data_IF_427631400843
#
_entry.id   IF_427631400843
#
_cell.length_a   1.000
_cell.length_b   1.000
_cell.length_c   1.000
_cell.angle_alpha   90.00
_cell.angle_beta   90.00
_cell.angle_gamma   90.00
#
_symmetry.space_group_name_H-M   'P 1'
#
loop_
_entity.id
_entity.type
_entity.pdbx_description
1 polymer ?
#
# COMPACT_ATOMS: atom_id res chain seq x y z
N UNK A 1 9.29 5.25 21.91
CA UNK A 1 10.48 4.35 22.18
C UNK A 1 11.10 3.59 21.21
N UNK A 2 12.35 3.11 21.56
CA UNK A 2 13.17 2.65 20.31
C UNK A 2 12.56 1.51 20.39
N UNK A 3 11.87 0.96 19.35
CA UNK A 3 11.58 -0.67 19.00
C UNK A 3 12.83 -1.65 18.77
N UNK A 4 12.59 -2.22 20.22
CA UNK A 4 14.52 -2.79 19.94
C UNK A 4 14.15 -4.20 18.82
N UNK A 5 15.44 -4.05 17.95
CA UNK A 5 15.48 -5.45 17.81
C UNK A 5 16.01 -6.54 18.08
N UNK A 6 14.66 -7.32 18.76
CA UNK A 6 15.15 -8.40 19.34
C UNK A 6 14.96 -9.94 18.55
N UNK A 7 15.73 -11.14 19.12
CA UNK A 7 15.85 -12.52 17.87
C UNK A 7 14.72 -12.52 17.19
N UNK A 8 13.53 -13.04 18.36
CA UNK A 8 12.38 -13.38 17.50
C UNK A 8 12.21 -12.36 16.39
N UNK A 9 12.39 -10.66 16.25
CA UNK A 9 12.04 -10.15 15.06
C UNK A 9 12.87 -9.86 13.93
N UNK A 10 14.13 -10.57 14.49
CA UNK A 10 15.18 -10.82 12.92
C UNK A 10 14.99 -12.15 12.49
N UNK A 11 14.24 -12.96 13.45
CA UNK A 11 14.14 -14.42 12.78
C UNK A 11 12.47 -14.01 11.93
N UNK A 12 11.36 -13.67 13.02
CA UNK A 12 10.10 -13.12 11.60
C UNK A 12 10.51 -12.64 10.33
N UNK A 13 11.49 -11.31 10.63
CA UNK A 13 12.16 -10.69 9.22
C UNK A 13 13.01 -11.62 8.10
N UNK A 14 13.70 -12.99 8.47
CA UNK A 14 14.06 -13.54 7.70
C UNK A 14 13.69 -14.67 7.22
N UNK A 15 12.31 -15.14 7.88
CA UNK A 15 11.59 -16.04 7.53
C UNK A 15 10.71 -15.64 6.75
N UNK A 16 9.76 -13.97 6.35
CA UNK A 16 9.99 -12.87 5.74
C UNK A 16 10.54 -12.63 4.86
N UNK A 17 11.94 -12.57 4.28
CA UNK A 17 12.69 -12.06 3.62
C UNK A 17 12.44 -12.88 2.35
N UNK A 18 11.88 -14.25 1.88
CA UNK A 18 11.36 -15.40 0.83
C UNK A 18 10.01 -15.33 0.59
N UNK A 19 9.46 -14.21 1.70
CA UNK A 19 7.56 -14.68 1.84
C UNK A 19 7.12 -13.29 1.31
N UNK A 20 6.66 -12.94 0.14
CA UNK A 20 5.16 -12.23 -0.28
C UNK A 20 4.99 -11.24 1.09
N UNK A 21 5.21 -9.95 1.04
CA UNK A 21 4.73 -9.08 1.95
C UNK A 21 3.07 -8.83 1.66
N UNK A 22 2.19 -9.91 2.01
CA UNK A 22 0.39 -9.83 2.20
C UNK A 22 0.68 -8.94 3.42
N UNK A 23 -0.17 -7.88 2.88
CA UNK A 23 -1.37 -6.89 3.91
C UNK A 23 -2.63 -7.63 3.93
N UNK A 24 -3.50 -7.95 5.05
CA UNK A 24 -4.26 -8.12 5.38
C UNK A 24 -5.46 -6.49 6.30
N UNK A 25 -6.56 -6.66 5.62
CA UNK A 25 -7.66 -5.39 6.26
C UNK A 25 -8.94 -6.07 6.97
N UNK A 26 -8.67 -7.36 7.18
CA UNK A 26 -10.03 -7.77 7.55
C UNK A 26 -9.77 -8.37 9.19
N UNK A 27 -8.69 -8.30 9.52
CA UNK A 27 -8.39 -8.31 10.81
C UNK A 27 -6.94 -7.59 11.34
N UNK A 28 -7.25 -7.17 12.62
CA UNK A 28 -6.36 -6.75 13.25
C UNK A 28 -5.45 -7.81 14.39
N UNK A 29 -4.49 -7.89 14.20
CA UNK A 29 -4.03 -9.74 15.51
C UNK A 29 -3.93 -8.61 16.81
N UNK A 30 -4.47 -9.72 17.44
CA UNK A 30 -4.81 -9.29 19.17
C UNK A 30 -3.27 -8.97 19.57
N UNK A 31 -2.17 -9.44 19.34
CA UNK A 31 -1.15 -9.36 19.69
C UNK A 31 -0.84 -7.47 19.14
N UNK A 32 -1.19 -7.15 18.00
CA UNK A 32 -1.06 -5.49 17.68
C UNK A 32 -1.76 -4.55 18.47
N UNK A 33 -3.24 -5.12 18.78
CA UNK A 33 -3.98 -4.62 19.59
C UNK A 33 -3.33 -4.07 21.15
N UNK A 34 -2.49 -5.05 20.99
CA UNK A 34 -2.16 -5.04 22.76
C UNK A 34 -0.66 -3.97 22.90
N UNK A 35 0.15 -4.26 21.83
CA UNK A 35 0.91 -3.80 21.25
C UNK A 35 0.39 -2.14 21.57
N UNK A 36 -0.64 -1.34 20.93
CA UNK A 36 -1.30 -0.66 20.85
C UNK A 36 -1.47 0.32 22.36
N UNK A 37 -1.74 -0.81 23.44
CA UNK A 37 -2.41 -0.31 24.09
C UNK A 37 -1.05 -0.11 25.23
N UNK A 38 0.00 -0.44 24.73
CA UNK A 38 1.54 -0.45 25.77
C UNK A 38 1.69 1.25 25.18
N UNK A 39 1.44 1.51 24.02
CA UNK A 39 1.55 2.95 23.46
C UNK A 39 1.00 3.67 23.96
N UNK A 40 -0.48 3.47 24.19
CA UNK A 40 -1.05 4.54 25.06
C UNK A 40 -0.49 4.74 26.45
N UNK A 41 -0.16 3.86 27.04
CA UNK A 41 0.68 3.81 28.29
C UNK A 41 1.98 4.80 28.37
N UNK A 42 2.61 4.61 27.36
CA UNK A 42 3.58 5.40 27.23
C UNK A 42 2.98 6.45 26.68
N UNK A 43 2.16 6.91 25.94
CA UNK A 43 1.42 8.53 25.62
C UNK A 43 0.87 9.19 26.70
N UNK A 44 0.42 8.30 27.32
CA UNK A 44 -1.02 9.20 28.03
C UNK A 44 -0.79 8.34 29.64
N UNK A 45 0.33 7.49 29.98
CA UNK A 45 0.49 7.73 31.62
C UNK A 45 -0.81 8.08 32.04
N UNK A 46 -0.47 7.57 34.10
CA UNK A 46 -1.51 7.67 35.11
C UNK A 46 -1.75 9.34 35.30
N UNK A 47 -0.85 10.33 34.71
CA UNK A 47 -1.07 11.71 35.09
C UNK A 47 -0.81 12.60 34.30
N UNK A 48 -1.75 13.40 33.96
CA UNK A 48 -2.13 14.04 32.63
C UNK A 48 -1.57 15.69 33.19
N UNK A 49 -0.38 16.45 33.25
CA UNK A 49 -1.01 17.94 33.68
C UNK A 49 -1.49 17.71 35.41
N UNK A 50 -2.04 18.64 35.01
CA UNK A 50 -2.78 18.60 36.76
C UNK A 50 -4.14 17.75 36.56
N UNK A 51 -4.61 17.18 35.66
CA UNK A 51 -5.63 16.09 35.32
C UNK A 51 -4.94 14.99 35.15
N UNK A 52 -6.15 13.62 35.50
CA UNK A 52 -5.79 12.03 35.15
C UNK A 52 -5.85 11.69 34.07
N UNK A 53 -5.06 11.05 33.26
CA UNK A 53 -5.16 10.42 31.85
C UNK A 53 -6.54 10.59 31.70
N UNK A 54 -7.10 9.46 32.37
CA UNK A 54 -8.35 8.72 33.06
C UNK A 54 -9.84 10.30 32.41
N UNK A 55 -9.70 10.90 33.08
CA UNK A 55 -10.39 12.27 32.92
C UNK A 55 -9.94 13.35 31.37
N UNK A 56 -9.04 13.26 31.03
CA UNK A 56 -8.62 14.20 29.90
C UNK A 56 -8.44 13.68 28.66
N UNK A 57 -8.28 12.55 28.76
CA UNK A 57 -7.51 11.34 27.44
C UNK A 57 -9.22 10.11 27.35
N UNK A 58 -9.14 9.58 27.99
CA UNK A 58 -9.84 8.34 28.21
C UNK A 58 -11.63 8.13 28.38
N UNK A 59 -11.82 9.04 29.41
CA UNK A 59 -12.89 9.67 29.03
C UNK A 59 -13.68 10.34 28.04
N UNK A 60 -13.01 11.32 27.16
CA UNK A 60 -13.18 11.85 25.70
C UNK A 60 -13.22 11.25 24.99
N UNK A 61 -12.66 10.41 24.78
CA UNK A 61 -12.62 9.25 23.33
C UNK A 61 -13.94 8.19 24.18
N UNK A 62 -13.74 8.15 25.12
CA UNK A 62 -15.22 7.05 25.62
C UNK A 62 -16.60 7.45 25.19
N UNK A 63 -17.03 8.84 25.63
CA UNK A 63 -17.93 9.58 25.39
C UNK A 63 -18.07 10.03 23.47
N UNK A 64 -17.12 10.19 23.08
CA UNK A 64 -17.13 10.42 21.56
C UNK A 64 -17.25 8.59 20.86
N UNK A 65 -16.88 7.87 20.90
CA UNK A 65 -17.10 6.62 20.21
C UNK A 65 -18.92 6.13 21.26
N UNK A 66 -18.83 5.88 22.30
CA UNK A 66 -20.58 5.82 22.47
C UNK A 66 -21.39 6.71 21.80
N UNK A 67 -21.67 8.04 21.83
CA UNK A 67 -22.17 8.61 20.76
C UNK A 67 -22.30 8.40 19.26
N UNK A 68 -20.92 7.95 18.70
CA UNK A 68 -20.91 7.67 17.27
C UNK A 68 -21.68 6.33 17.05
N UNK A 69 -21.69 4.91 18.05
CA UNK A 69 -22.13 4.18 18.09
C UNK A 69 -23.53 4.04 18.44
N UNK A 70 -23.84 4.65 19.10
CA UNK A 70 -25.45 4.89 19.68
C UNK A 70 -25.39 4.01 21.36
N UNK A 71 -24.30 3.67 21.22
CA UNK A 71 -23.98 2.86 22.65
C UNK A 71 -23.86 4.00 24.50
N UNK A 72 -24.61 3.36 25.33
CA UNK A 72 -24.60 3.40 26.55
C UNK A 72 -23.38 3.81 27.22
N UNK A 73 -22.83 2.69 27.02
CA UNK A 73 -21.02 2.33 27.27
C UNK A 73 -19.98 1.23 25.99
N UNK A 74 -18.90 1.65 26.12
CA UNK A 74 -18.15 1.08 25.48
C UNK A 74 -17.87 -0.47 25.87
N UNK A 75 -18.14 -0.35 27.09
CA UNK A 75 -17.31 -1.96 27.75
C UNK A 75 -18.79 -2.23 28.94
N UNK A 76 -18.54 -3.76 28.57
CA UNK A 76 -19.77 -4.43 29.64
C UNK A 76 -19.36 -4.25 31.33
N UNK A 77 -17.88 -4.09 31.41
CA UNK A 77 -17.41 -4.13 33.05
C UNK A 77 -18.37 -3.23 33.98
N UNK A 78 -18.72 -4.29 34.78
CA UNK A 78 -19.95 -3.47 36.06
C UNK A 78 -19.13 -2.47 36.87
N UNK A 79 -20.10 -1.83 37.12
CA UNK A 79 -20.11 -0.30 37.57
C UNK A 79 -19.12 0.09 38.78
N UNK A 80 -18.92 -0.69 39.37
CA UNK A 80 -18.24 -0.58 40.55
C UNK A 80 -16.88 -0.44 40.86
N UNK A 81 -16.30 -0.90 38.93
CA UNK A 81 -14.87 -1.02 38.98
C UNK A 81 -14.80 -0.44 37.09
N UNK A 82 -15.80 0.44 36.83
CA UNK A 82 -15.48 1.21 35.92
C UNK A 82 -14.48 2.21 35.66
N UNK A 83 -13.37 1.84 34.48
CA UNK A 83 -12.60 2.90 34.17
C UNK A 83 -12.83 3.01 33.03
N UNK A 84 -12.94 4.11 32.31
CA UNK A 84 -12.61 4.91 31.10
C UNK A 84 -11.59 4.16 30.06
N UNK A 85 -10.17 3.72 30.73
CA UNK A 85 -8.84 3.67 30.54
C UNK A 85 -9.04 1.74 30.28
N UNK A 86 -9.68 1.24 31.13
CA UNK A 86 -10.29 -0.15 30.97
C UNK A 86 -11.28 -0.04 30.17
N UNK A 87 -12.24 0.47 29.86
CA UNK A 87 -13.34 0.02 28.94
C UNK A 87 -12.47 0.61 27.61
N UNK A 88 -11.80 1.24 27.22
CA UNK A 88 -10.98 1.80 25.59
C UNK A 88 -10.39 0.50 25.26
N UNK A 89 -9.36 0.22 26.40
CA UNK A 89 -8.87 -1.28 26.23
C UNK A 89 -9.27 -2.02 25.67
N UNK A 90 -10.79 -2.65 26.83
CA UNK A 90 -11.66 -3.68 26.54
C UNK A 90 -11.82 -3.91 25.17
N UNK A 91 -12.47 -2.36 24.62
CA UNK A 91 -13.22 -2.03 23.38
C UNK A 91 -12.24 -2.34 22.22
N UNK A 92 -10.95 -1.61 22.87
CA UNK A 92 -9.84 -2.22 21.50
C UNK A 92 -9.72 -3.62 21.32
N UNK A 93 -9.25 -4.48 22.27
CA UNK A 93 -9.15 -6.24 21.93
C UNK A 93 -10.33 -6.87 21.73
N UNK A 94 -11.38 -6.25 22.09
CA UNK A 94 -12.71 -7.14 21.34
C UNK A 94 -13.41 -6.76 20.33
N UNK A 95 -13.26 -5.63 19.74
CA UNK A 95 -13.86 -4.89 18.88
C UNK A 95 -13.85 -5.62 17.33
N UNK A 96 -14.39 -5.17 16.39
CA UNK A 96 -14.35 -5.62 14.79
C UNK A 96 -12.94 -4.86 14.69
N UNK A 97 -12.73 -4.87 13.09
CA UNK A 97 -11.20 -4.19 12.55
C UNK A 97 -11.58 -2.55 12.36
N UNK A 98 -13.14 -2.53 12.10
CA UNK A 98 -12.97 -1.17 11.86
C UNK A 98 -13.33 -0.46 13.07
N UNK A 99 -14.06 -1.09 14.01
CA UNK A 99 -13.94 -0.43 15.20
C UNK A 99 -12.56 0.03 16.43
N UNK A 100 -11.96 -1.01 15.81
CA UNK A 100 -10.79 -0.43 16.66
C UNK A 100 -9.75 0.01 16.18
N UNK A 101 -9.59 -0.02 14.74
CA UNK A 101 -9.09 1.37 13.84
C UNK A 101 -9.85 3.12 14.11
N UNK A 102 -11.11 2.95 14.53
CA UNK A 102 -11.62 3.86 15.02
C UNK A 102 -11.32 4.67 16.41
N UNK A 103 -10.82 3.46 17.25
CA UNK A 103 -10.26 3.72 18.88
C UNK A 103 -8.62 4.47 18.27
N UNK A 104 -8.46 4.10 17.35
CA UNK A 104 -6.62 3.85 17.19
C UNK A 104 -6.40 5.19 16.63
N UNK A 105 -7.08 5.44 15.26
CA UNK A 105 -7.39 6.64 14.57
C UNK A 105 -7.51 8.00 15.72
N UNK A 106 -9.21 7.81 16.21
CA UNK A 106 -9.42 9.14 16.98
C UNK A 106 -7.91 9.01 18.65
N UNK A 107 -7.44 8.06 19.43
CA UNK A 107 -6.48 8.52 20.22
C UNK A 107 -5.09 9.20 19.48
N UNK A 108 -4.27 8.29 18.23
CA UNK A 108 -3.75 9.30 17.42
C UNK A 108 -3.88 10.59 17.03
N UNK A 109 -5.18 10.89 16.95
CA UNK A 109 -5.48 11.91 16.57
C UNK A 109 -5.74 13.03 17.55
N UNK A 110 -5.86 12.77 18.80
CA UNK A 110 -5.47 13.42 20.05
C UNK A 110 -4.27 13.67 20.54
N UNK A 111 -3.19 12.72 20.07
CA UNK A 111 -1.63 13.10 19.68
C UNK A 111 -1.19 13.99 18.69
N UNK A 112 -2.04 13.78 17.72
CA UNK A 112 -1.54 14.27 16.28
C UNK A 112 -2.45 16.26 16.51
N UNK A 113 -3.13 16.51 16.86
CA UNK A 113 -3.84 17.35 17.53
C UNK A 113 -2.59 18.12 18.32
N UNK A 114 -1.73 17.48 19.44
CA UNK A 114 -0.67 18.38 20.66
C UNK A 114 0.33 18.81 19.52
N UNK A 115 0.78 17.92 19.05
CA UNK A 115 1.78 18.27 17.60
C UNK A 115 1.68 19.78 16.83
N UNK A 116 0.17 19.98 16.18
CA UNK A 116 0.10 20.99 15.24
C UNK A 116 -0.42 22.17 15.81
N UNK A 117 -0.64 21.87 17.39
CA UNK A 117 -1.67 23.07 17.92
C UNK A 117 -0.73 23.62 19.10
N UNK A 118 0.59 23.20 19.35
CA UNK A 118 1.48 23.15 20.32
C UNK A 118 0.30 23.77 21.96
N UNK A 119 -0.68 22.69 21.72
CA UNK A 119 -1.58 22.74 23.24
C UNK A 119 -0.78 22.54 24.49
N UNK A 120 -0.38 23.52 25.34
CA UNK A 120 -0.02 22.91 26.27
C UNK A 120 -0.36 21.88 27.84
N UNK A 121 -1.42 21.50 27.06
CA UNK A 121 -2.10 20.50 27.88
C UNK A 121 -1.32 19.68 27.97
N UNK A 122 -0.52 18.83 27.11
CA UNK A 122 -0.12 17.38 27.45
C UNK A 122 1.82 17.60 27.20
N UNK A 123 2.42 18.00 27.68
CA UNK A 123 3.49 18.02 28.09
C UNK A 123 4.47 17.18 27.75
N UNK A 124 3.55 16.55 26.43
CA UNK A 124 4.92 15.66 25.96
C UNK A 124 5.89 16.37 24.96
N UNK A 125 6.93 16.16 24.75
CA UNK A 125 7.90 16.61 23.31
C UNK A 125 7.25 15.70 22.12
N UNK A 126 7.25 16.82 21.21
CA UNK A 126 6.74 16.50 19.65
C UNK A 126 7.70 15.27 19.46
N UNK A 127 8.57 15.41 19.63
CA UNK A 127 9.93 13.99 18.83
C UNK A 127 9.12 12.86 19.75
N UNK A 128 8.28 13.00 21.08
CA UNK A 128 7.97 11.20 21.34
C UNK A 128 6.66 10.99 20.91
N UNK A 129 6.07 12.05 20.16
CA UNK A 129 4.65 11.96 19.27
C UNK A 129 4.73 11.23 18.48
N UNK A 130 5.90 11.67 17.60
CA UNK A 130 6.62 11.64 16.70
C UNK A 130 6.94 10.47 16.78
N UNK A 131 7.79 9.79 17.41
CA UNK A 131 8.17 7.97 17.82
C UNK A 131 6.85 7.55 17.95
N UNK A 132 6.03 7.37 18.95
CA UNK A 132 4.87 6.87 18.78
C UNK A 132 3.64 6.59 17.45
N UNK A 133 4.29 7.76 16.30
CA UNK A 133 3.03 7.33 15.34
C UNK A 133 4.08 6.56 14.10
N UNK A 134 5.16 7.08 14.52
CA UNK A 134 6.30 5.86 14.15
C UNK A 134 6.12 4.32 14.15
N UNK A 135 6.35 4.27 15.45
CA UNK A 135 6.25 2.86 15.88
C UNK A 135 4.91 2.28 15.73
N UNK A 136 3.49 2.84 15.23
CA UNK A 136 2.64 2.67 15.48
C UNK A 136 2.64 2.45 13.97
N UNK A 137 2.93 3.24 12.96
CA UNK A 137 3.17 2.11 11.37
C UNK A 137 4.04 1.40 11.38
N UNK A 138 4.93 1.03 11.85
CA UNK A 138 5.62 -0.28 12.06
C UNK A 138 4.80 -1.30 12.29
N UNK A 139 4.12 -1.07 13.11
CA UNK A 139 3.61 -2.30 13.72
C UNK A 139 2.13 -2.79 13.00
N UNK A 140 1.80 -1.70 12.59
CA UNK A 140 0.68 -1.96 11.21
C UNK A 140 1.76 -3.16 10.18
N UNK A 141 2.80 -2.61 9.29
CA UNK A 141 3.47 -3.13 8.54
C UNK A 141 3.93 -4.80 9.14
N UNK A 142 4.56 -4.61 10.52
CA UNK A 142 5.08 -6.17 11.17
C UNK A 142 4.27 -7.39 11.14
N UNK A 143 2.59 -6.64 11.51
CA UNK A 143 1.07 -7.34 11.81
C UNK A 143 1.15 -7.69 10.39
N UNK A 144 1.09 -7.31 9.04
CA UNK A 144 0.77 -7.52 7.51
C UNK A 144 -0.62 -6.33 8.17
N UNK A 145 -0.98 -5.95 8.64
CA UNK A 145 -2.38 -4.77 8.28
C UNK A 145 -1.93 -3.50 7.87
N UNK A 146 -2.85 -3.84 6.40
CA UNK A 146 -2.28 -2.84 5.54
C UNK A 146 -2.88 -1.58 5.74
N UNK A 147 -2.29 -0.52 6.97
CA UNK A 147 -3.21 0.55 7.52
C UNK A 147 -1.93 1.74 7.79
N UNK A 148 -1.96 2.76 7.51
CA UNK A 148 -1.01 3.77 8.00
C UNK A 148 -1.99 4.81 8.68
N UNK A 149 -1.32 5.65 9.66
CA UNK A 149 -1.30 6.75 10.39
C UNK A 149 -0.63 7.87 9.61
N UNK A 150 -1.17 8.65 9.15
CA UNK A 150 -0.62 9.63 8.27
C UNK A 150 -1.81 10.77 8.53
N UNK A 151 -1.20 12.10 8.97
CA UNK A 151 -2.08 13.37 8.59
C UNK A 151 -3.29 13.67 9.43
N UNK A 152 -3.22 12.64 10.83
CA UNK A 152 -4.55 12.84 11.52
C UNK A 152 -5.32 11.67 11.53
N UNK A 153 -5.61 10.81 10.70
CA UNK A 153 -6.32 9.60 9.97
C UNK A 153 -5.22 8.24 9.48
N UNK A 154 -6.11 7.28 9.91
CA UNK A 154 -5.76 6.08 9.08
C UNK A 154 -6.11 6.00 7.91
N UNK A 155 -5.19 5.75 6.81
CA UNK A 155 -5.58 5.59 5.44
C UNK A 155 -5.17 3.88 5.00
N UNK A 156 -6.21 3.58 3.78
CA UNK A 156 -5.96 2.06 3.63
C UNK A 156 -4.64 2.15 2.37
N UNK A 157 -3.98 1.20 2.95
CA UNK A 157 -2.77 1.22 1.67
C UNK A 157 -3.47 0.49 0.72
N UNK A 158 -4.33 0.73 -0.17
CA UNK A 158 -5.20 0.22 -1.38
C UNK A 158 -4.42 -0.70 -2.22
N UNK A 159 -3.54 -1.74 -2.11
CA UNK A 159 -3.20 -2.70 -3.34
C UNK A 159 -2.36 -4.05 -2.64
N UNK A 160 -3.58 -4.81 -2.59
CA UNK A 160 -2.79 -5.90 -1.49
C UNK A 160 -3.56 -7.06 -2.93
N UNK A 161 -4.69 -7.29 -2.89
CA UNK A 161 -4.90 -8.44 -3.73
C UNK A 161 -4.68 -8.65 -4.93
N UNK A 162 -4.47 -7.53 -5.73
CA UNK A 162 -4.44 -7.16 -7.45
C UNK A 162 -2.43 -7.35 -6.83
N UNK A 163 -2.05 -7.20 -5.90
CA UNK A 163 -0.17 -6.93 -5.57
C UNK A 163 -0.43 -8.40 -5.51
N UNK A 164 -0.96 -9.15 -4.59
CA UNK A 164 -0.80 -10.66 -4.08
C UNK A 164 -1.10 -11.40 -5.46
N UNK A 165 -1.81 -11.55 -6.44
CA UNK A 165 -2.49 -12.30 -7.32
C UNK A 165 -2.16 -11.80 -8.79
N UNK A 166 -1.45 -10.72 -9.01
CA UNK A 166 -1.03 -10.52 -9.99
C UNK A 166 0.26 -9.91 -10.12
N UNK A 167 0.63 -8.85 -8.99
CA UNK A 167 2.62 -8.25 -8.96
C UNK A 167 2.75 -9.10 -8.67
N UNK A 168 2.99 -10.05 -7.59
CA UNK A 168 3.81 -11.24 -7.46
C UNK A 168 3.82 -12.18 -8.17
N UNK A 169 2.94 -12.75 -8.65
CA UNK A 169 3.32 -13.92 -9.76
C UNK A 169 4.10 -13.08 -10.97
N UNK A 170 3.70 -11.74 -11.06
CA UNK A 170 4.66 -11.71 -12.18
C UNK A 170 6.33 -11.22 -11.62
N UNK A 171 6.26 -10.30 -10.29
CA UNK A 171 7.92 -9.99 -10.27
C UNK A 171 8.28 -11.99 -10.43
N UNK A 172 7.63 -12.59 -9.52
CA UNK A 172 8.35 -14.33 -9.52
C UNK A 172 8.76 -14.85 -10.86
N UNK A 173 8.09 -14.65 -11.26
CA UNK A 173 8.07 -15.32 -12.83
C UNK A 173 8.98 -14.23 -13.95
N UNK A 174 9.27 -13.09 -13.49
CA UNK A 174 9.97 -12.30 -14.68
C UNK A 174 11.85 -12.90 -14.13
N UNK A 175 11.51 -12.77 -12.47
CA UNK A 175 12.80 -13.50 -11.81
C UNK A 175 13.34 -14.94 -12.00
N UNK A 176 12.44 -15.70 -11.45
CA UNK A 176 12.40 -17.36 -12.25
C UNK A 176 13.02 -17.58 -13.88
N UNK A 177 12.38 -16.65 -14.32
CA UNK A 177 12.73 -16.80 -16.03
C UNK A 177 13.72 -15.81 -16.39
N UNK A 178 14.03 -15.13 -15.70
CA UNK A 178 15.81 -14.55 -15.78
C UNK A 178 15.26 -13.40 -16.84
N UNK A 179 14.48 -12.22 -16.89
CA UNK A 179 13.71 -11.12 -17.47
C UNK A 179 14.19 -9.96 -16.91
N UNK A 180 15.65 -9.90 -16.71
CA UNK A 180 16.17 -8.86 -15.91
C UNK A 180 15.96 -7.70 -15.78
N UNK A 181 15.41 -7.08 -17.64
CA UNK A 181 15.73 -5.87 -17.62
C UNK A 181 13.91 -5.43 -17.39
N UNK A 182 13.20 -6.31 -17.54
CA UNK A 182 11.50 -6.60 -17.50
C UNK A 182 11.49 -5.92 -16.12
N UNK A 183 11.99 -7.06 -15.20
CA UNK A 183 11.73 -6.91 -13.48
C UNK A 183 12.31 -5.62 -13.02
N UNK A 184 13.23 -5.13 -13.52
CA UNK A 184 14.36 -3.73 -13.06
C UNK A 184 12.78 -2.31 -13.50
N UNK A 185 12.27 -2.97 -14.54
CA UNK A 185 11.31 -1.44 -15.22
C UNK A 185 10.40 -1.58 -14.07
N UNK A 186 9.81 -3.15 -14.25
CA UNK A 186 8.34 -3.34 -13.72
C UNK A 186 8.30 -2.61 -12.01
N UNK A 187 9.80 -3.08 -11.33
CA UNK A 187 9.56 -2.48 -10.02
C UNK A 187 9.71 -0.88 -9.71
N UNK A 188 10.54 -0.57 -10.82
CA UNK A 188 10.53 0.97 -10.78
C UNK A 188 9.18 2.14 -11.19
N UNK A 189 8.37 1.17 -11.91
CA UNK A 189 6.98 1.04 -12.23
C UNK A 189 6.43 1.65 -10.89
N UNK A 190 6.28 0.70 -10.09
CA UNK A 190 5.55 0.70 -8.58
C UNK A 190 6.15 1.58 -7.63
N UNK A 191 7.37 1.84 -8.18
CA UNK A 191 8.51 2.60 -7.32
C UNK A 191 7.70 4.06 -7.25
N UNK A 192 7.90 4.27 -8.58
CA UNK A 192 7.20 5.97 -8.96
C UNK A 192 6.04 6.10 -8.37
N UNK A 193 4.84 5.03 -8.74
CA UNK A 193 3.56 5.47 -8.57
C UNK A 193 3.62 5.41 -6.79
N UNK A 194 4.27 4.53 -6.14
CA UNK A 194 4.66 4.86 -4.36
C UNK A 194 4.72 6.26 -3.93
N UNK A 195 5.65 7.35 -4.75
CA UNK A 195 5.74 8.62 -4.48
C UNK A 195 5.22 9.77 -5.43
N UNK A 196 3.48 9.02 -5.99
CA UNK A 196 2.91 9.91 -6.60
C UNK A 196 3.37 10.17 -8.37
N UNK A 197 4.36 9.79 -8.77
CA UNK A 197 4.88 10.09 -9.60
C UNK A 197 4.49 9.44 -10.87
N UNK A 198 2.90 9.79 -11.21
CA UNK A 198 1.78 8.63 -11.99
C UNK A 198 2.72 8.99 -13.54
N UNK A 199 2.89 9.22 -13.82
CA UNK A 199 3.49 9.54 -15.44
C UNK A 199 4.48 8.41 -15.53
N UNK A 200 5.69 8.95 -14.72
CA UNK A 200 6.64 7.87 -14.62
C UNK A 200 6.45 6.24 -14.42
N UNK A 201 5.69 6.31 -13.76
CA UNK A 201 4.88 5.13 -13.19
C UNK A 201 4.22 4.04 -15.05
N UNK A 202 3.72 4.82 -15.38
CA UNK A 202 2.99 4.42 -16.94
C UNK A 202 4.17 4.29 -18.12
N UNK A 203 5.16 5.39 -17.65
CA UNK A 203 6.23 4.95 -18.71
C UNK A 203 7.45 3.31 -18.35
N UNK A 204 7.50 3.69 -16.88
CA UNK A 204 8.27 2.00 -16.80
C UNK A 204 7.26 1.19 -16.91
N UNK A 205 5.81 1.11 -16.54
CA UNK A 205 4.67 -0.25 -16.47
C UNK A 205 5.41 -0.75 -18.37
N UNK A 206 4.96 0.37 -19.24
CA UNK A 206 5.16 0.72 -20.55
C UNK A 206 6.83 -0.31 -21.10
N UNK A 207 7.40 0.14 -20.35
CA UNK A 207 8.97 -0.37 -20.38
C UNK A 207 9.31 -1.77 -20.33
N UNK A 208 8.78 -2.06 -19.29
CA UNK A 208 8.53 -3.30 -18.91
C UNK A 208 7.89 -4.67 -20.00
N UNK A 209 6.26 -3.93 -19.96
CA UNK A 209 5.83 -4.80 -21.17
C UNK A 209 6.89 -4.80 -22.19
N UNK A 210 7.43 -3.76 -22.76
CA UNK A 210 8.21 -4.41 -24.05
C UNK A 210 9.40 -5.42 -23.91
N UNK A 211 10.05 -4.88 -22.98
CA UNK A 211 10.80 -5.66 -22.39
C UNK A 211 10.70 -7.10 -22.16
N UNK A 212 9.92 -7.40 -21.54
CA UNK A 212 8.69 -8.74 -21.67
C UNK A 212 9.14 -9.38 -22.77
N UNK A 213 8.19 -8.32 -23.98
CA UNK A 213 8.45 -9.30 -24.96
C UNK A 213 9.68 -9.29 -26.09
N UNK A 214 10.30 -8.18 -26.09
CA UNK A 214 11.79 -8.57 -26.46
C UNK A 214 12.75 -9.68 -25.78
N UNK A 215 12.30 -9.81 -24.80
CA UNK A 215 12.97 -10.73 -24.18
C UNK A 215 12.49 -12.26 -24.55
N UNK A 216 11.06 -12.57 -24.86
CA UNK A 216 10.49 -13.99 -25.59
C UNK A 216 10.73 -13.82 -26.90
N UNK A 217 11.02 -12.38 -28.02
CA UNK A 217 11.44 -12.81 -29.08
C UNK A 217 13.02 -13.42 -29.55
N UNK A 218 13.53 -12.57 -28.71
CA UNK A 218 15.25 -13.02 -29.05
C UNK A 218 15.31 -14.07 -28.37
N UNK A 219 14.67 -14.89 -27.06
CA UNK A 219 14.84 -16.67 -27.09
C UNK A 219 14.41 -17.43 -27.73
N UNK A 220 13.38 -16.61 -28.66
CA UNK A 220 12.57 -17.45 -29.46
C UNK A 220 13.25 -17.65 -31.08
N UNK A 221 13.72 -17.27 -31.19
CA UNK A 221 14.87 -16.61 -32.42
C UNK A 221 13.78 -16.31 -33.60
N UNK A 222 12.65 -15.08 -33.13
CA UNK A 222 11.79 -13.94 -33.61
C UNK A 222 12.61 -12.87 -34.28
N UNK A 223 12.41 -12.95 -35.33
CA UNK A 223 13.05 -11.68 -36.10
C UNK A 223 12.13 -10.41 -35.49
N UNK A 224 12.59 -9.38 -35.16
CA UNK A 224 11.76 -7.93 -34.97
C UNK A 224 12.88 -6.73 -35.02
N UNK A 225 12.33 -5.64 -35.53
CA UNK A 225 13.28 -4.25 -35.93
C UNK A 225 14.18 -4.00 -34.23
N UNK A 226 15.50 -3.35 -34.37
CA UNK A 226 16.08 -3.05 -33.68
C UNK A 226 15.34 -1.49 -33.20
N UNK A 227 15.29 -1.67 -32.05
CA UNK A 227 14.22 -0.41 -31.32
C UNK A 227 12.85 -0.48 -31.48
N UNK A 228 12.05 -1.65 -32.10
CA UNK A 228 10.54 -1.90 -32.41
C UNK A 228 9.86 -1.45 -30.93
N UNK A 229 8.76 -0.77 -30.93
CA UNK A 229 7.70 -0.22 -30.47
C UNK A 229 6.44 -1.52 -29.89
N UNK A 230 6.00 -1.37 -28.84
CA UNK A 230 5.37 -2.16 -28.58
C UNK A 230 4.20 -3.25 -29.34
N UNK A 231 3.73 -1.52 -30.42
CA UNK A 231 2.67 -2.25 -31.41
C UNK A 231 3.24 -3.34 -32.49
N UNK A 232 4.76 -3.29 -32.18
CA UNK A 232 5.31 -3.74 -33.44
C UNK A 232 5.78 -5.54 -33.08
N UNK A 233 5.95 -5.70 -31.56
CA UNK A 233 6.78 -6.50 -30.72
C UNK A 233 4.77 -7.32 -30.14
N UNK A 234 4.23 -6.42 -30.08
CA UNK A 234 2.75 -7.11 -29.88
C UNK A 234 2.16 -8.08 -31.22
N UNK A 235 2.00 -7.42 -32.40
CA UNK A 235 2.19 -8.30 -33.68
C UNK A 235 3.05 -9.20 -34.05
N UNK A 236 4.52 -9.52 -33.85
CA UNK A 236 5.23 -10.62 -33.94
C UNK A 236 4.77 -11.78 -32.88
N UNK A 237 4.00 -11.51 -31.60
CA UNK A 237 3.90 -12.61 -30.72
C UNK A 237 2.78 -13.49 -31.22
N UNK A 238 1.85 -12.72 -31.65
CA UNK A 238 0.11 -13.08 -31.87
C UNK A 238 0.27 -13.96 -33.61
N UNK A 239 1.27 -13.06 -34.26
CA UNK A 239 1.60 -14.06 -35.99
C UNK A 239 2.39 -15.21 -35.34
N UNK A 240 3.22 -15.62 -34.03
CA UNK A 240 4.08 -16.53 -33.95
C UNK A 240 3.24 -17.69 -33.51
N UNK A 241 1.31 -16.96 -32.85
CA UNK A 241 0.86 -18.01 -32.01
C UNK A 241 1.23 -18.42 -30.60
N UNK A 242 2.06 -17.32 -30.50
CA UNK A 242 1.96 -17.53 -28.67
C UNK A 242 0.96 -17.37 -27.54
N UNK A 243 0.13 -16.20 -28.37
CA UNK A 243 -1.10 -15.66 -27.69
C UNK A 243 -2.20 -16.14 -28.59
N UNK A 244 -3.61 -16.73 -28.57
CA UNK A 244 -4.23 -16.65 -29.21
C UNK A 244 -4.62 -15.04 -29.75
N UNK A 245 -5.03 -15.24 -31.25
CA UNK A 245 -5.34 -13.98 -32.08
C UNK A 245 -6.84 -13.39 -31.54
N UNK A 246 -7.76 -13.91 -30.51
CA UNK A 246 -8.69 -13.03 -30.11
C UNK A 246 -8.07 -12.21 -29.50
N UNK A 247 -7.06 -12.28 -28.87
CA UNK A 247 -6.18 -11.33 -27.60
C UNK A 247 -5.99 -9.82 -28.40
N UNK A 248 -5.56 -9.76 -29.29
CA UNK A 248 -4.70 -8.75 -30.06
C UNK A 248 -5.33 -7.44 -29.73
N UNK A 249 -7.11 -7.57 -29.96
CA UNK A 249 -7.32 -6.03 -29.56
C UNK A 249 -6.89 -5.46 -27.84
N UNK A 250 -7.21 -6.02 -27.10
CA UNK A 250 -6.75 -5.81 -25.26
C UNK A 250 -5.37 -5.58 -25.38
N UNK A 251 -4.84 -6.51 -25.77
CA UNK A 251 -3.26 -5.91 -25.77
C UNK A 251 -2.89 -4.54 -26.62
N UNK A 252 -3.35 -4.35 -27.76
CA UNK A 252 -3.48 -3.21 -28.12
C UNK A 252 -4.14 -1.31 -27.62
N UNK A 253 -5.35 -2.42 -26.48
CA UNK A 253 -5.70 -1.16 -25.74
C UNK A 253 -4.84 -1.12 -24.59
N UNK A 254 -4.35 -2.14 -23.98
CA UNK A 254 -3.75 -2.17 -22.52
C UNK A 254 -2.23 -1.24 -23.28
N UNK A 255 -1.69 -1.09 -24.56
CA UNK A 255 -0.59 -0.69 -25.09
C UNK A 255 -1.16 1.06 -25.02
N UNK A 256 -2.30 1.26 -25.28
CA UNK A 256 -3.11 2.32 -25.41
C UNK A 256 -2.95 3.42 -24.03
N UNK A 257 -3.39 2.44 -23.09
CA UNK A 257 -4.10 3.16 -21.78
C UNK A 257 -2.40 3.27 -21.41
N UNK A 258 -1.62 2.47 -21.08
CA UNK A 258 -0.13 2.72 -21.02
C UNK A 258 0.36 4.06 -21.51
N UNK A 259 0.48 4.10 -22.97
CA UNK A 259 0.64 5.17 -23.81
C UNK A 259 -0.72 6.79 -23.55
N UNK A 260 -1.53 6.51 -22.90
CA UNK A 260 -2.16 7.56 -22.81
C UNK A 260 -1.76 8.60 -21.67
N UNK A 261 -0.45 8.17 -20.61
CA UNK A 261 -0.24 8.56 -19.31
C UNK A 261 1.50 9.60 -19.89
N UNK A 262 1.56 8.82 -21.07
CA UNK A 262 2.89 9.29 -21.68
C UNK A 262 3.15 10.43 -22.88
N UNK A 263 3.92 11.63 -22.12
CA UNK A 263 3.54 13.08 -22.92
C UNK A 263 3.56 12.99 -24.93
N UNK A 264 4.38 12.04 -24.77
CA UNK A 264 5.11 11.36 -26.35
C UNK A 264 3.78 11.61 -27.73
N UNK A 265 2.63 10.94 -26.89
CA UNK A 265 1.98 10.17 -27.87
C UNK A 265 0.54 11.08 -28.43
N UNK A 266 0.40 12.30 -27.37
CA UNK A 266 0.10 13.73 -27.94
C UNK A 266 0.84 14.12 -28.96
N UNK A 267 2.35 13.67 -28.95
CA UNK A 267 3.08 14.57 -30.24
C UNK A 267 2.70 13.54 -31.45
N UNK A 268 2.09 12.53 -31.36
CA UNK A 268 1.95 11.87 -32.54
C UNK A 268 0.14 11.87 -33.19
N UNK A 269 -0.68 12.15 -32.24
CA UNK A 269 -2.22 12.31 -32.57
C UNK A 269 -2.76 13.93 -32.73
N UNK A 270 -1.89 14.92 -32.17
CA UNK A 270 -2.09 16.17 -32.72
C UNK A 270 -0.69 17.07 -33.25
N UNK A 271 -0.60 17.84 -34.21
CA UNK A 271 0.42 18.41 -34.72
C UNK A 271 0.63 19.69 -34.32
N UNK A 272 -0.11 19.83 -33.03
CA UNK A 272 -0.41 21.75 -32.65
C UNK A 272 0.50 21.64 -30.88
N UNK A 273 1.31 22.50 -30.85
CA UNK A 273 2.16 22.10 -29.46
C UNK A 273 1.32 22.18 -28.59
N UNK A 274 2.21 21.59 -27.25
CA UNK A 274 1.53 21.90 -25.77
C UNK A 274 0.49 22.81 -25.40
N UNK A 275 -1.03 21.90 -25.59
CA UNK A 275 -2.06 22.77 -24.74
C UNK A 275 -1.70 23.20 -23.78
N UNK A 276 -2.05 24.59 -23.05
CA UNK A 276 -1.42 25.06 -22.09
C UNK A 276 -1.73 24.50 -20.51
N UNK A 277 -2.53 23.49 -20.39
CA UNK A 277 -2.89 22.65 -19.13
C UNK A 277 -1.72 21.44 -18.46
N UNK A 278 -1.39 21.31 -17.94
CA UNK A 278 -0.72 19.71 -17.20
C UNK A 278 -1.64 18.85 -17.03
N UNK A 279 -2.10 17.78 -17.83
CA UNK A 279 -2.67 16.61 -17.26
C UNK A 279 -2.21 15.85 -16.93
N UNK A 280 -2.97 16.40 -15.70
CA UNK A 280 -2.68 15.40 -14.58
C UNK A 280 -3.04 13.81 -14.48
N UNK A 281 -2.38 12.81 -14.24
CA UNK A 281 -2.57 11.33 -14.40
C UNK A 281 -2.91 10.95 -12.77
N UNK A 282 -4.80 11.00 -12.78
CA UNK A 282 -5.28 10.42 -12.19
C UNK A 282 -4.52 9.06 -10.94
N UNK A 283 -4.09 9.55 -9.37
CA UNK A 283 -3.33 7.79 -8.85
C UNK A 283 -4.00 6.49 -9.40
N UNK A 284 -5.48 6.76 -9.09
CA UNK A 284 -6.38 5.36 -9.47
C UNK A 284 -5.84 4.98 -11.05
N UNK A 285 -5.68 5.52 -12.44
CA UNK A 285 -5.20 5.61 -13.09
C UNK A 285 -4.29 4.44 -14.03
N UNK A 286 -3.08 4.98 -13.00
CA UNK A 286 -1.69 5.18 -12.91
C UNK A 286 -1.91 3.46 -11.90
N UNK A 287 -2.74 3.15 -11.10
CA UNK A 287 -2.94 2.40 -10.25
C UNK A 287 -3.35 0.71 -11.30
N UNK A 288 -4.70 1.04 -11.94
CA UNK A 288 -5.33 0.32 -12.55
C UNK A 288 -4.36 0.01 -13.55
N UNK A 289 -3.66 1.19 -14.55
CA UNK A 289 -2.56 0.02 -15.66
C UNK A 289 -1.48 -0.44 -15.07
N UNK A 290 -1.06 -0.42 -13.94
CA UNK A 290 0.24 -0.76 -13.53
C UNK A 290 -0.31 -2.15 -13.18
N UNK A 291 -1.11 -2.64 -12.72
CA UNK A 291 -2.21 -3.49 -12.48
C UNK A 291 -2.53 -4.87 -13.53
N UNK A 292 -2.96 -3.76 -14.41
CA UNK A 292 -3.33 -4.62 -16.01
C UNK A 292 -1.98 -5.38 -16.23
N UNK A 293 -0.95 -4.14 -16.48
CA UNK A 293 0.42 -4.63 -16.69
C UNK A 293 0.73 -5.90 -16.41
N UNK A 294 0.32 -6.00 -14.56
CA UNK A 294 1.22 -7.28 -14.07
C UNK A 294 0.46 -8.24 -14.58
N UNK A 295 -0.83 -8.69 -14.82
CA UNK A 295 -1.41 -9.95 -15.38
C UNK A 295 -1.05 -10.01 -16.65
N UNK A 296 -0.72 -9.26 -17.48
CA UNK A 296 -0.21 -9.51 -19.13
C UNK A 296 1.23 -9.64 -19.18
N UNK A 297 2.06 -9.36 -18.15
CA UNK A 297 3.23 -10.24 -18.18
C UNK A 297 3.23 -11.55 -17.56
N UNK A 298 2.20 -11.92 -16.06
CA UNK A 298 1.74 -13.54 -15.90
C UNK A 298 1.75 -13.99 -17.07
N UNK A 299 0.58 -13.62 -17.88
CA UNK A 299 0.00 -14.49 -19.00
C UNK A 299 1.17 -14.75 -20.19
N UNK A 300 2.03 -13.69 -20.49
CA UNK A 300 2.94 -13.67 -21.22
C UNK A 300 3.97 -14.65 -20.93
N UNK A 301 4.76 -14.81 -19.82
CA UNK A 301 5.54 -15.53 -19.12
C UNK A 301 5.13 -17.04 -19.21
N UNK A 302 3.82 -17.15 -18.64
CA UNK A 302 2.88 -18.42 -18.18
C UNK A 302 3.32 -19.13 -20.05
N UNK A 303 2.61 -18.39 -21.10
CA UNK A 303 2.74 -18.77 -22.76
C UNK A 303 3.82 -19.23 -23.11
N UNK A 304 5.05 -18.44 -22.49
CA UNK A 304 6.48 -18.89 -23.02
C UNK A 304 7.00 -19.87 -22.54
N UNK A 305 6.94 -20.18 -20.93
CA UNK A 305 7.21 -21.34 -20.16
C UNK A 305 6.43 -22.44 -20.60
N UNK A 306 5.11 -22.38 -21.46
CA UNK A 306 4.26 -23.72 -21.80
C UNK A 306 4.83 -23.99 -23.20
N UNK A 307 5.44 -23.19 -23.90
CA UNK A 307 5.66 -23.23 -25.17
C UNK A 307 7.37 -23.68 -25.59
N UNK A 308 7.69 -24.18 -24.41
CA UNK A 308 9.22 -24.42 -24.34
C UNK A 308 9.50 -26.02 -24.82
#
# INVERSE_FOLDING_TARGET
MPIYDIFSRREKRAKKAGASDVYQYDTLPREFRVQVIHMWEDAFGESYGPRTSEAAIYKPMNEMLCREYGRFRLSNTLAGQYSYKAACAEFLLNSDTAEALDIIELSFRFLWVELTKNNLLYQLKPETVQDLITELNERFRESCAGYQFESGIIVRIDSTHLHAEAVKPALTLLFEEKFEGADEEFRNGFEHYRHGRYKEALVDALKSFESTMKTICKRKGWDYPSGAPAKQLINVIFEKGLIHQSLQTHFSGLRQTLEAGVPTIRNKLGGHGQGEEPVEVPGYLASYALHLTATNIVMLVEAFKASR
#
